data_IF_129762639707
#
_entry.id   IF_129762639707
#
_cell.length_a   1.000
_cell.length_b   1.000
_cell.length_c   1.000
_cell.angle_alpha   90.00
_cell.angle_beta   90.00
_cell.angle_gamma   90.00
#
_symmetry.space_group_name_H-M   'P 1'
#
loop_
_entity.id
_entity.type
_entity.pdbx_description
1 polymer ?
#
# COMPACT_ATOMS: atom_id res chain seq x y z
N UNK A 1 -10.31 -24.25 0.05
CA UNK A 1 -8.37 -24.58 0.24
C UNK A 1 -8.68 -22.48 -0.54
N UNK A 2 -8.77 -21.83 -1.13
CA UNK A 2 -9.36 -20.98 -1.75
C UNK A 2 -9.97 -19.27 -0.26
N UNK A 3 -10.59 -20.20 0.68
CA UNK A 3 -10.28 -18.87 1.77
C UNK A 3 -9.34 -19.32 3.41
N UNK A 4 -8.63 -20.53 2.72
CA UNK A 4 -6.98 -20.34 3.37
C UNK A 4 -6.40 -19.39 2.55
N UNK A 5 -5.95 -19.29 1.36
CA UNK A 5 -5.19 -18.30 0.60
C UNK A 5 -5.97 -16.73 0.88
N UNK A 6 -7.27 -16.83 0.91
CA UNK A 6 -8.00 -15.33 1.49
C UNK A 6 -7.11 -15.25 2.53
N UNK A 7 -7.22 -15.79 3.94
CA UNK A 7 -6.89 -15.78 5.14
C UNK A 7 -5.10 -15.18 5.21
N UNK A 8 -4.67 -16.52 4.55
CA UNK A 8 -3.01 -16.13 4.51
C UNK A 8 -2.51 -14.67 3.69
N UNK A 9 -2.89 -14.02 2.77
CA UNK A 9 -2.94 -13.37 2.21
C UNK A 9 -3.38 -11.68 2.77
N UNK A 10 -4.71 -12.09 3.24
CA UNK A 10 -5.05 -11.44 4.56
C UNK A 10 -4.17 -11.14 5.68
N UNK A 11 -3.49 -12.02 6.23
CA UNK A 11 -2.47 -11.89 7.44
C UNK A 11 -1.44 -11.41 6.83
N UNK A 12 -0.81 -11.47 6.17
CA UNK A 12 0.68 -10.87 5.58
C UNK A 12 0.45 -9.55 5.02
N UNK A 13 -0.44 -9.39 4.63
CA UNK A 13 -0.65 -7.81 4.36
C UNK A 13 -0.02 -6.95 5.26
N UNK A 14 -0.87 -7.18 6.84
CA UNK A 14 -1.19 -6.89 7.30
C UNK A 14 0.18 -6.11 7.81
N UNK A 15 1.07 -6.82 7.49
CA UNK A 15 2.58 -6.29 8.21
C UNK A 15 3.34 -5.11 7.72
N UNK A 16 2.66 -4.95 6.35
CA UNK A 16 3.45 -3.47 5.33
C UNK A 16 2.83 -2.06 5.75
N UNK A 17 1.58 -2.56 7.05
CA UNK A 17 0.74 -1.36 7.26
C UNK A 17 0.82 -1.17 8.37
N UNK A 18 0.92 -1.90 9.40
CA UNK A 18 0.74 -1.81 10.69
C UNK A 18 2.09 -0.78 11.20
N UNK A 19 3.15 -0.86 10.91
CA UNK A 19 3.85 0.42 11.13
C UNK A 19 3.80 1.72 11.90
N UNK A 20 2.90 2.25 10.04
CA UNK A 20 1.94 3.07 10.00
C UNK A 20 1.71 3.88 11.82
N UNK A 21 0.34 3.45 12.62
CA UNK A 21 0.03 3.70 13.44
C UNK A 21 1.05 3.71 14.70
N UNK A 22 2.40 2.85 14.52
CA UNK A 22 3.08 2.49 15.30
C UNK A 22 4.15 3.24 15.32
N UNK A 23 4.40 4.07 14.94
CA UNK A 23 5.96 5.25 14.07
C UNK A 23 6.30 6.09 15.47
N UNK A 24 5.49 6.46 16.30
CA UNK A 24 5.59 6.97 17.41
C UNK A 24 6.00 6.28 18.57
N UNK A 25 5.53 4.99 18.83
CA UNK A 25 6.23 4.21 19.91
C UNK A 25 7.40 4.06 19.71
N UNK A 26 8.00 3.45 18.55
CA UNK A 26 8.72 2.34 18.08
C UNK A 26 9.61 4.05 17.97
N UNK A 27 9.88 4.77 17.33
CA UNK A 27 10.97 6.18 16.83
C UNK A 27 11.36 5.98 18.48
N UNK A 28 10.17 6.61 19.77
CA UNK A 28 10.45 6.95 20.77
C UNK A 28 11.39 5.65 21.66
N UNK A 29 10.68 4.50 21.66
CA UNK A 29 11.49 3.25 22.16
C UNK A 29 13.05 3.34 21.53
N UNK A 30 12.99 3.07 20.52
CA UNK A 30 14.22 2.89 19.56
C UNK A 30 15.44 3.99 19.62
N UNK A 31 15.04 5.10 20.55
CA UNK A 31 15.56 6.22 19.97
C UNK A 31 16.13 6.57 18.87
N UNK A 32 14.96 6.68 17.82
CA UNK A 32 15.35 7.08 16.93
C UNK A 32 14.94 8.55 16.55
N UNK A 33 16.43 9.38 16.01
CA UNK A 33 15.72 10.55 15.30
C UNK A 33 14.91 11.52 14.81
N UNK A 34 14.14 12.61 15.37
CA UNK A 34 13.13 12.56 14.67
C UNK A 34 12.76 12.76 13.39
N UNK A 35 13.78 13.34 12.76
CA UNK A 35 13.12 13.13 11.04
C UNK A 35 13.90 11.37 10.50
N UNK A 36 13.73 11.24 11.29
CA UNK A 36 14.56 9.54 10.82
C UNK A 36 12.82 8.37 11.18
N UNK A 37 11.95 9.39 11.39
CA UNK A 37 11.13 8.26 12.24
C UNK A 37 10.10 7.71 11.42
N UNK A 38 9.74 8.56 10.22
CA UNK A 38 9.35 8.01 8.80
C UNK A 38 10.13 6.85 8.35
N UNK A 39 11.42 6.26 8.47
CA UNK A 39 11.59 5.07 7.79
C UNK A 39 11.11 3.66 8.71
N UNK A 40 10.46 3.99 9.56
CA UNK A 40 9.52 2.91 10.16
C UNK A 40 8.47 2.29 9.34
N UNK A 41 7.80 3.06 8.71
CA UNK A 41 6.81 2.96 7.53
C UNK A 41 7.56 2.68 6.23
N UNK A 42 8.32 3.25 6.07
CA UNK A 42 9.00 3.70 4.70
C UNK A 42 9.51 2.29 4.29
N UNK A 43 10.61 1.47 5.32
CA UNK A 43 11.09 0.41 4.85
C UNK A 43 10.30 -0.85 4.57
N UNK A 44 9.42 -1.19 5.43
CA UNK A 44 8.19 -2.20 5.00
C UNK A 44 8.14 -2.31 3.48
N UNK A 45 7.89 -0.81 2.99
CA UNK A 45 7.07 -0.32 1.67
C UNK A 45 7.90 -0.16 0.78
N UNK A 46 8.97 0.02 0.82
CA UNK A 46 10.37 -0.04 0.32
C UNK A 46 10.89 -1.37 -0.30
N UNK A 47 11.06 -2.58 0.62
CA UNK A 47 11.46 -3.97 0.53
C UNK A 47 10.30 -4.35 0.36
N UNK A 48 8.92 -4.45 0.15
CA UNK A 48 7.95 -4.98 -0.47
C UNK A 48 8.21 -4.83 -2.20
N UNK A 49 8.30 -3.51 -2.59
CA UNK A 49 8.44 -2.41 -3.93
C UNK A 49 9.85 -3.58 -4.50
N UNK A 50 10.92 -3.72 -3.56
CA UNK A 50 11.86 -4.46 -4.00
C UNK A 50 12.20 -5.83 -4.09
N UNK A 51 10.84 -6.64 -2.92
CA UNK A 51 10.61 -8.43 -3.27
C UNK A 51 9.57 -8.63 -4.82
N UNK A 52 8.57 -7.54 -5.16
CA UNK A 52 7.98 -7.29 -6.25
C UNK A 52 8.59 -7.55 -7.41
N UNK A 53 10.25 -6.85 -7.75
CA UNK A 53 11.15 -6.66 -9.04
C UNK A 53 12.22 -7.88 -8.35
N UNK A 54 12.18 -8.39 -7.58
CA UNK A 54 13.32 -9.26 -7.23
C UNK A 54 13.11 -10.44 -6.77
N UNK A 55 11.94 -10.44 -6.01
CA UNK A 55 11.36 -11.78 -5.54
C UNK A 55 10.41 -12.61 -6.19
N UNK A 56 9.60 -11.79 -6.67
CA UNK A 56 8.62 -12.55 -7.84
C UNK A 56 8.90 -13.16 -8.75
N UNK A 57 9.83 -13.07 -9.64
CA UNK A 57 9.78 -13.66 -10.79
C UNK A 57 11.15 -14.88 -10.54
N UNK A 58 10.69 -15.36 -9.15
CA UNK A 58 11.74 -16.71 -9.31
C UNK A 58 10.75 -17.20 -8.94
N UNK A 59 9.28 -17.36 -9.00
CA UNK A 59 7.91 -18.40 -9.53
C UNK A 59 8.05 -18.58 -10.74
N UNK A 60 8.84 -17.89 -11.75
CA UNK A 60 8.74 -18.56 -13.17
C UNK A 60 9.74 -19.64 -13.25
N UNK A 61 10.66 -19.52 -12.05
CA UNK A 61 12.17 -19.94 -12.64
C UNK A 61 12.23 -21.34 -11.60
N UNK A 62 11.84 -21.49 -10.14
CA UNK A 62 12.02 -22.03 -9.21
C UNK A 62 10.29 -23.03 -9.29
N UNK A 63 11.00 -24.13 -8.35
CA UNK A 63 9.62 -24.67 -8.09
C UNK A 63 8.80 -23.51 -7.12
N UNK A 64 7.74 -23.86 -7.63
CA UNK A 64 6.72 -22.66 -6.67
C UNK A 64 6.38 -22.84 -4.95
N UNK A 65 6.49 -24.08 -4.71
CA UNK A 65 6.01 -23.93 -3.17
C UNK A 65 7.50 -23.69 -2.63
N UNK A 66 8.78 -24.25 -3.03
CA UNK A 66 10.21 -24.09 -2.18
C UNK A 66 9.91 -22.37 -2.38
N UNK A 67 9.99 -21.86 -3.37
CA UNK A 67 9.96 -20.64 -3.65
C UNK A 67 8.68 -19.87 -2.27
N UNK A 68 7.30 -19.97 -2.29
CA UNK A 68 6.97 -19.37 -1.59
C UNK A 68 7.04 -19.57 0.05
N UNK A 69 7.10 -21.21 0.07
CA UNK A 69 7.45 -21.37 1.53
C UNK A 69 8.66 -20.54 2.51
N UNK A 70 10.18 -20.78 1.59
CA UNK A 70 11.22 -20.11 1.82
C UNK A 70 11.12 -18.75 2.13
N UNK A 71 10.26 -18.21 1.28
CA UNK A 71 10.31 -16.79 1.54
C UNK A 71 9.44 -16.43 2.58
N UNK A 72 8.17 -17.12 2.77
CA UNK A 72 7.50 -16.78 3.98
C UNK A 72 7.94 -17.11 5.25
N UNK A 73 9.00 -18.38 5.63
CA UNK A 73 9.49 -18.92 6.62
C UNK A 73 10.71 -17.53 6.84
N UNK A 74 11.60 -16.60 5.92
CA UNK A 74 12.04 -15.65 5.79
C UNK A 74 11.11 -14.63 6.29
N UNK A 75 10.51 -13.85 5.91
CA UNK A 75 9.33 -12.56 6.42
C UNK A 75 8.86 -13.50 7.65
N UNK A 76 8.96 -14.18 8.42
CA UNK A 76 8.54 -14.62 9.97
C UNK A 76 9.92 -14.28 10.77
N UNK A 77 11.17 -14.92 9.93
CA UNK A 77 12.26 -15.01 11.05
C UNK A 77 12.60 -13.56 10.71
N UNK A 78 12.04 -12.79 9.80
CA UNK A 78 12.60 -11.16 9.76
C UNK A 78 11.48 -9.85 10.69
N UNK A 79 10.01 -10.79 10.85
CA UNK A 79 9.36 -10.42 12.11
C UNK A 79 9.69 -10.78 13.26
N UNK A 80 10.60 -11.49 13.92
CA UNK A 80 10.85 -12.23 15.26
C UNK A 80 11.69 -11.31 15.67
N UNK A 81 12.61 -10.73 14.96
CA UNK A 81 13.77 -9.63 14.76
C UNK A 81 12.99 -8.60 15.67
N UNK A 82 12.64 -7.58 14.91
CA UNK A 82 11.74 -6.41 15.67
C UNK A 82 10.98 -6.25 16.87
N UNK A 83 10.96 -7.95 17.36
CA UNK A 83 9.68 -8.42 18.17
C UNK A 83 11.09 -8.68 19.45
N UNK A 84 12.73 -8.89 19.30
CA UNK A 84 13.06 -8.77 20.18
C UNK A 84 14.19 -7.83 19.95
N UNK A 85 14.95 -7.14 19.01
CA UNK A 85 15.19 -5.92 18.80
C UNK A 85 15.73 -4.81 19.97
N UNK A 86 16.43 -4.40 20.62
CA UNK A 86 16.10 -2.97 20.97
C UNK A 86 17.36 -2.23 20.17
N UNK A 87 18.19 -2.36 18.98
CA UNK A 87 18.91 -1.69 18.36
C UNK A 87 18.38 -1.60 17.21
N UNK A 88 17.94 0.02 16.97
CA UNK A 88 17.00 1.42 15.80
C UNK A 88 17.43 0.55 14.23
N UNK A 89 18.71 0.43 13.86
CA UNK A 89 19.29 -0.20 12.94
C UNK A 89 19.00 -1.99 12.47
N UNK A 90 18.88 -2.44 13.53
CA UNK A 90 18.48 -3.88 12.74
C UNK A 90 16.85 -3.97 12.84
N UNK A 91 16.18 -3.25 13.82
CA UNK A 91 14.39 -2.90 13.34
C UNK A 91 14.30 -2.58 12.00
N UNK A 92 15.16 -1.62 11.63
CA UNK A 92 14.73 -1.22 10.31
C UNK A 92 15.35 -1.93 9.22
N UNK A 93 16.54 -2.56 9.24
CA UNK A 93 16.62 -4.04 8.21
C UNK A 93 16.16 -4.87 8.01
N UNK A 94 15.32 -5.55 9.37
CA UNK A 94 14.90 -6.51 9.76
C UNK A 94 13.41 -6.13 8.75
N UNK A 95 13.30 -4.93 8.82
CA UNK A 95 11.23 -4.67 8.56
C UNK A 95 11.64 -4.36 6.83
N UNK A 96 12.43 -3.80 6.27
CA UNK A 96 12.85 -4.11 5.33
C UNK A 96 13.18 -5.60 4.62
N UNK A 97 13.96 -6.15 4.74
CA UNK A 97 13.60 -8.00 4.43
C UNK A 97 12.22 -8.13 4.68
N UNK A 98 11.58 -7.88 6.08
CA UNK A 98 10.23 -8.41 6.14
C UNK A 98 9.24 -7.92 4.71
N UNK A 99 9.48 -7.14 4.51
CA UNK A 99 8.82 -6.51 3.60
C UNK A 99 9.16 -6.66 2.07
N UNK A 100 10.30 -6.76 2.13
CA UNK A 100 10.37 -7.86 0.60
C UNK A 100 10.09 -9.40 0.60
N UNK A 101 10.07 -10.15 1.54
CA UNK A 101 9.20 -11.29 1.69
C UNK A 101 7.87 -11.55 1.53
N UNK A 102 7.20 -10.63 2.36
CA UNK A 102 5.58 -9.98 2.04
C UNK A 102 5.29 -10.24 0.83
N UNK A 103 6.46 -10.08 -0.38
CA UNK A 103 5.98 -10.04 -2.06
C UNK A 103 5.66 -11.96 -2.32
N UNK A 104 5.61 -12.32 -1.50
CA UNK A 104 4.79 -13.31 -1.68
C UNK A 104 3.24 -13.52 -1.90
N UNK A 105 2.92 -12.53 -1.15
CA UNK A 105 1.05 -12.23 -1.55
C UNK A 105 0.95 -12.47 -3.14
N UNK A 106 1.94 -11.68 -3.84
CA UNK A 106 1.54 -11.70 -5.53
C UNK A 106 1.87 -12.83 -6.07
N UNK A 107 2.69 -13.97 -5.02
CA UNK A 107 2.90 -15.04 -5.68
C UNK A 107 1.67 -15.88 -5.45
N UNK A 108 1.38 -15.80 -3.99
CA UNK A 108 -0.17 -16.92 -3.88
C UNK A 108 -1.51 -16.74 -4.82
N UNK A 109 -1.61 -15.16 -4.94
CA UNK A 109 -2.67 -14.87 -6.28
C UNK A 109 -3.07 -15.87 -7.17
N UNK A 110 -1.89 -16.00 -8.24
CA UNK A 110 -1.80 -16.76 -9.35
C UNK A 110 -2.04 -18.21 -9.04
N UNK A 111 -1.15 -19.10 -7.85
CA UNK A 111 -1.27 -20.04 -7.02
C UNK A 111 -2.50 -20.42 -7.03
N UNK A 112 -3.43 -19.72 -6.03
CA UNK A 112 -4.97 -20.13 -5.78
C UNK A 112 -5.50 -20.15 -7.35
N UNK A 113 -5.34 -19.25 -8.45
CA UNK A 113 -6.23 -19.40 -8.87
C UNK A 113 -5.69 -20.79 -9.75
N UNK A 114 -5.01 -20.79 -9.94
CA UNK A 114 -4.19 -22.64 -10.91
C UNK A 114 -4.52 -23.47 -10.11
N UNK A 115 -4.93 -23.24 -8.83
CA UNK A 115 -6.00 -24.36 -7.78
C UNK A 115 -6.94 -24.84 -8.22
N UNK A 116 -7.65 -23.63 -8.34
CA UNK A 116 -9.49 -24.01 -8.89
C UNK A 116 -9.54 -24.39 -10.34
N UNK A 117 -11.17 -24.86 -10.07
CA UNK A 117 -11.39 -25.87 -11.78
C UNK A 117 -11.80 -24.10 -12.70
N UNK A 118 -11.20 -24.36 -13.72
CA UNK A 118 -11.58 -23.29 -14.77
C UNK A 118 -12.41 -22.46 -14.75
N UNK A 119 -13.65 -22.67 -14.53
CA UNK A 119 -15.32 -22.04 -14.17
C UNK A 119 -15.05 -21.50 -12.61
N UNK A 120 -14.19 -21.97 -11.92
CA UNK A 120 -13.88 -20.86 -10.76
C UNK A 120 -13.00 -20.18 -10.64
N UNK A 121 -12.20 -20.14 -11.40
CA UNK A 121 -10.38 -19.32 -11.36
C UNK A 121 -10.62 -17.65 -10.66
N UNK A 122 -11.58 -17.33 -11.65
CA UNK A 122 -12.39 -15.34 -11.31
C UNK A 122 -13.15 -15.83 -9.94
N UNK A 123 -13.51 -16.46 -9.55
CA UNK A 123 -14.16 -16.76 -7.82
C UNK A 123 -13.05 -16.90 -7.10
N UNK A 124 -11.99 -17.61 -7.36
CA UNK A 124 -10.84 -17.94 -6.54
C UNK A 124 -10.06 -16.80 -5.81
N UNK A 125 -9.58 -16.17 -7.48
CA UNK A 125 -8.95 -14.98 -7.18
C UNK A 125 -9.55 -13.51 -6.32
N UNK A 126 -11.15 -13.30 -6.96
CA UNK A 126 -12.05 -12.48 -6.07
C UNK A 126 -11.89 -12.68 -4.90
N UNK A 127 -12.11 -14.09 -3.91
CA UNK A 127 -11.75 -13.94 -2.63
C UNK A 127 -10.51 -14.18 -2.21
N UNK A 128 -9.11 -14.16 -2.73
CA UNK A 128 -7.82 -14.33 -2.26
C UNK A 128 -7.43 -12.61 -2.15
N UNK A 129 -8.80 -11.69 -3.27
CA UNK A 129 -8.27 -10.42 -3.13
C UNK A 129 -9.21 -9.38 -2.39
N UNK A 130 -10.36 -10.34 -1.91
CA UNK A 130 -11.12 -9.84 -1.14
C UNK A 130 -10.69 -9.82 0.71
N UNK A 131 -10.18 -10.82 0.91
CA UNK A 131 -8.94 -11.27 2.21
C UNK A 131 -7.90 -10.06 2.01
N UNK A 132 -6.84 -9.93 0.89
CA UNK A 132 -6.24 -8.76 0.90
C UNK A 132 -6.53 -7.72 1.18
N UNK A 133 -7.77 -6.61 1.24
CA UNK A 133 -8.24 -6.16 1.16
C UNK A 133 -9.21 -5.80 3.08
N UNK A 134 -9.74 -6.90 3.01
CA UNK A 134 -9.79 -6.88 4.91
C UNK A 134 -8.60 -6.98 5.53
N UNK A 135 -7.35 -7.64 5.09
CA UNK A 135 -6.17 -7.09 5.65
C UNK A 135 -5.72 -5.67 5.14
N UNK A 136 -5.74 -5.12 4.31
CA UNK A 136 -5.14 -3.77 4.69
C UNK A 136 -6.42 -2.99 4.83
N UNK A 137 -7.30 -3.17 5.42
CA UNK A 137 -8.41 -2.38 6.37
C UNK A 137 -7.84 -2.70 8.08
N UNK A 138 -7.53 -4.04 8.19
CA UNK A 138 -7.38 -4.04 9.76
C UNK A 138 -6.45 -4.24 9.75
N UNK A 139 -5.59 -3.94 9.24
CA UNK A 139 -3.72 -3.54 9.73
C UNK A 139 -3.51 -2.74 10.76
N UNK A 140 -4.30 -1.14 10.51
CA UNK A 140 -3.56 -0.48 11.53
C UNK A 140 -4.45 -0.36 12.48
N UNK A 141 -5.70 -1.28 12.72
CA UNK A 141 -6.12 -0.69 13.83
C UNK A 141 -5.88 -2.29 15.01
N UNK A 142 -6.08 -3.56 14.30
CA UNK A 142 -4.82 -3.82 14.75
C UNK A 142 -3.75 -4.42 15.46
N UNK A 143 -2.93 -3.39 15.27
CA UNK A 143 -1.97 -3.14 15.38
C UNK A 143 -2.00 -2.31 16.32
N UNK A 144 -2.83 -1.16 16.70
CA UNK A 144 -2.58 -0.03 17.31
C UNK A 144 -3.50 -0.91 18.52
N UNK A 145 -4.55 -1.67 18.44
CA UNK A 145 -4.79 -2.67 19.69
C UNK A 145 -4.29 -3.44 19.99
N UNK A 146 -3.47 -3.88 19.61
CA UNK A 146 -2.47 -5.13 20.25
C UNK A 146 -1.36 -4.27 20.60
N UNK A 147 -0.54 -3.43 20.25
CA UNK A 147 0.34 -2.35 21.22
C UNK A 147 -0.22 -2.17 22.10
N UNK A 148 -1.56 -1.00 22.14
CA UNK A 148 -1.77 -0.90 23.11
C UNK A 148 -2.48 -1.69 24.48
N UNK A 149 -2.07 -2.97 24.21
CA UNK A 149 -2.82 -3.85 25.33
C UNK A 149 -1.16 -4.63 25.75
N UNK A 150 -0.58 -4.81 24.83
CA UNK A 150 0.58 -5.68 25.05
C UNK A 150 2.12 -4.76 24.64
N UNK A 151 2.21 -3.74 24.17
CA UNK A 151 3.44 -3.23 23.32
C UNK A 151 3.52 -3.67 22.14
N UNK A 152 4.30 -2.79 21.10
CA UNK A 152 4.52 -3.15 20.03
C UNK A 152 5.24 -4.20 19.27
N UNK A 153 6.05 -4.42 20.45
CA UNK A 153 6.74 -5.59 20.03
C UNK A 153 5.91 -7.06 19.90
N UNK A 154 5.27 -6.79 20.57
CA UNK A 154 3.72 -8.30 21.17
C UNK A 154 3.37 -8.34 19.39
N UNK A 155 3.27 -6.88 19.00
CA UNK A 155 2.50 -7.36 17.42
C UNK A 155 3.32 -8.01 16.31
N UNK A 156 4.54 -7.34 16.62
CA UNK A 156 5.48 -8.13 15.32
C UNK A 156 5.86 -9.90 15.73
N UNK A 157 5.84 -9.79 17.05
CA UNK A 157 5.76 -11.40 17.66
C UNK A 157 4.85 -12.17 17.25
N UNK A 158 3.37 -11.33 17.74
CA UNK A 158 2.53 -12.56 16.87
C UNK A 158 2.48 -13.01 15.11
N UNK A 159 2.05 -11.42 14.70
CA UNK A 159 2.73 -11.68 13.08
C UNK A 159 3.80 -12.70 12.67
N UNK A 160 4.72 -12.54 13.03
CA UNK A 160 5.99 -13.80 13.08
C UNK A 160 5.35 -15.16 13.12
N UNK A 161 4.93 -15.05 14.62
CA UNK A 161 4.15 -16.56 14.77
C UNK A 161 3.17 -17.14 13.58
N UNK A 162 2.63 -16.12 13.14
CA UNK A 162 1.36 -16.31 12.12
C UNK A 162 2.05 -16.83 10.63
N UNK A 163 2.84 -16.25 10.65
CA UNK A 163 3.91 -16.30 9.21
C UNK A 163 4.22 -17.87 9.39
N UNK A 164 4.88 -18.09 10.26
CA UNK A 164 5.39 -19.42 10.49
C UNK A 164 4.27 -20.74 10.55
N UNK A 165 3.10 -20.33 11.32
CA UNK A 165 2.45 -21.55 11.35
C UNK A 165 1.57 -21.24 9.54
N UNK A 166 1.40 -20.41 8.79
CA UNK A 166 1.25 -20.05 7.53
C UNK A 166 2.07 -21.00 6.51
N UNK A 167 3.50 -20.67 6.62
CA UNK A 167 4.51 -21.25 5.61
C UNK A 167 4.28 -22.77 6.56
N UNK A 168 4.29 -23.44 7.45
CA UNK A 168 4.25 -24.66 7.57
C UNK A 168 2.98 -25.48 7.02
N UNK A 169 1.99 -25.20 7.21
CA UNK A 169 0.38 -25.22 6.49
C UNK A 169 0.80 -25.04 5.04
N UNK A 170 1.43 -24.63 4.92
CA UNK A 170 2.16 -24.31 2.76
C UNK A 170 2.63 -25.06 2.60
N UNK A 171 3.86 -25.45 3.43
CA UNK A 171 4.96 -26.50 3.18
C UNK A 171 3.95 -27.91 3.07
N UNK A 172 2.81 -28.10 3.72
CA UNK A 172 2.22 -29.23 3.77
C UNK A 172 1.16 -29.93 3.20
N UNK A 173 1.06 -28.86 2.50
CA UNK A 173 -0.45 -28.74 1.60
C UNK A 173 -0.20 -28.20 -0.08
N UNK A 174 0.86 -27.54 0.05
CA UNK A 174 0.92 -26.75 -1.12
C UNK A 174 1.73 -27.73 -2.45
N UNK A 175 0.83 -28.34 -3.59
CA UNK A 175 1.17 -28.82 -4.51
C UNK A 175 2.68 -28.38 -5.13
N UNK A 176 3.74 -29.32 -5.59
CA UNK A 176 5.22 -28.82 -6.11
C UNK A 176 5.11 -28.69 -7.51
N UNK A 177 5.16 -27.82 -8.33
CA UNK A 177 4.95 -27.41 -9.28
C UNK A 177 6.41 -26.69 -10.02
N UNK A 178 6.86 -27.72 -11.11
CA UNK A 178 7.79 -26.87 -11.32
C UNK A 178 7.52 -25.61 -12.88
N UNK A 179 7.89 -24.41 -13.25
CA UNK A 179 7.58 -24.20 -14.14
C UNK A 179 8.76 -24.10 -15.40
N UNK A 180 7.77 -24.39 -16.84
CA UNK A 180 8.90 -24.50 -17.75
C UNK A 180 9.53 -23.44 -17.96
N UNK A 181 10.82 -22.85 -17.84
CA UNK A 181 11.50 -21.93 -17.64
C UNK A 181 12.03 -21.99 -19.05
N UNK A 182 11.53 -21.17 -20.15
CA UNK A 182 12.15 -20.44 -21.07
C UNK A 182 13.56 -19.53 -21.21
N UNK A 183 13.08 -18.46 -20.07
CA UNK A 183 14.03 -17.63 -19.73
C UNK A 183 14.49 -17.69 -18.93
N UNK A 184 16.16 -17.26 -18.82
CA UNK A 184 16.67 -16.97 -17.34
C UNK A 184 16.02 -15.43 -16.87
N UNK A 185 16.69 -15.43 -15.45
CA UNK A 185 16.40 -14.75 -14.24
C UNK A 185 16.94 -13.27 -15.19
N UNK A 186 18.10 -13.12 -15.53
CA UNK A 186 17.92 -11.77 -15.92
C UNK A 186 17.74 -11.27 -17.01
N UNK A 187 17.41 -12.46 -17.97
CA UNK A 187 16.17 -11.82 -18.68
C UNK A 187 14.87 -11.26 -18.48
N UNK A 188 14.26 -11.91 -17.36
CA UNK A 188 13.08 -11.60 -16.91
C UNK A 188 13.14 -10.32 -16.65
N UNK A 189 14.11 -9.70 -15.75
CA UNK A 189 14.60 -8.63 -15.35
C UNK A 189 14.29 -7.49 -16.08
N UNK A 190 15.90 -7.56 -17.86
CA UNK A 190 15.70 -6.91 -18.32
C UNK A 190 13.96 -6.58 -19.28
N UNK A 191 13.56 -7.67 -19.29
CA UNK A 191 11.96 -7.95 -19.62
C UNK A 191 11.06 -6.24 -19.28
N UNK A 192 11.42 -6.83 -18.10
CA UNK A 192 10.37 -5.75 -17.10
C UNK A 192 11.27 -4.06 -17.19
N UNK A 193 12.57 -3.93 -17.11
CA UNK A 193 13.27 -2.59 -18.04
C UNK A 193 12.65 -2.08 -19.28
N UNK A 194 12.43 -3.00 -20.26
CA UNK A 194 11.44 -2.41 -21.63
C UNK A 194 10.24 -2.63 -21.06
N UNK A 195 9.74 -3.24 -20.50
CA UNK A 195 8.22 -3.18 -20.06
C UNK A 195 7.66 -1.44 -19.96
N UNK A 196 8.99 -0.94 -19.09
CA UNK A 196 8.57 0.54 -18.10
C UNK A 196 9.03 1.22 -18.95
N UNK A 197 9.91 1.03 -19.90
CA UNK A 197 10.66 2.03 -21.21
C UNK A 197 9.74 2.36 -22.35
N UNK A 198 9.55 0.89 -22.61
CA UNK A 198 8.29 0.94 -23.76
C UNK A 198 7.16 1.15 -23.96
N UNK A 199 6.16 0.95 -22.49
CA UNK A 199 4.90 1.18 -22.10
C UNK A 199 4.56 2.90 -21.57
N UNK A 200 4.03 3.42 -22.57
CA UNK A 200 3.88 5.10 -21.97
C UNK A 200 2.47 5.02 -20.64
N UNK A 201 1.88 4.18 -21.22
CA UNK A 201 0.61 3.71 -20.66
C UNK A 201 0.69 3.44 -18.80
N UNK A 202 1.46 2.23 -18.73
CA UNK A 202 1.98 1.95 -17.61
C UNK A 202 3.00 2.92 -16.81
N UNK A 203 4.23 3.57 -17.34
CA UNK A 203 4.96 4.73 -16.93
C UNK A 203 3.69 6.16 -16.01
N UNK A 204 2.62 6.14 -17.11
CA UNK A 204 1.44 7.21 -16.31
C UNK A 204 0.56 6.58 -15.35
N UNK A 205 0.23 5.37 -16.07
CA UNK A 205 -0.41 5.18 -14.30
C UNK A 205 0.20 4.48 -13.16
N UNK A 206 1.58 4.29 -13.36
CA UNK A 206 2.49 4.00 -12.15
C UNK A 206 2.40 5.32 -11.62
N UNK A 207 2.95 6.30 -11.95
CA UNK A 207 3.63 7.47 -11.82
C UNK A 207 2.31 8.19 -10.60
N UNK A 208 1.11 7.70 -11.55
CA UNK A 208 -0.13 8.57 -10.55
C UNK A 208 -0.65 7.73 -9.36
N UNK A 209 -0.36 6.24 -9.47
CA UNK A 209 -0.99 5.61 -8.53
C UNK A 209 0.68 5.80 -6.73
N UNK A 210 1.81 6.05 -7.87
CA UNK A 210 2.77 6.31 -6.99
C UNK A 210 2.60 7.27 -5.60
N UNK A 211 2.17 8.73 -7.06
CA UNK A 211 2.25 10.14 -6.21
C UNK A 211 0.78 9.94 -5.18
N UNK A 212 -0.05 9.15 -5.65
CA UNK A 212 -1.74 9.36 -4.54
C UNK A 212 -0.99 8.34 -3.19
N UNK A 213 -0.52 7.42 -3.72
CA UNK A 213 0.13 6.49 -2.66
C UNK A 213 1.17 7.33 -1.58
N UNK A 214 1.96 7.68 -2.26
CA UNK A 214 3.18 8.82 -1.27
C UNK A 214 1.91 9.60 -0.64
N UNK A 215 1.09 10.33 -0.86
CA UNK A 215 0.00 11.53 0.36
C UNK A 215 -0.60 10.42 1.05
N UNK A 216 -1.15 9.45 0.92
CA UNK A 216 -1.71 8.31 1.46
C UNK A 216 -0.90 7.81 2.83
N UNK A 217 0.74 7.76 2.36
CA UNK A 217 1.44 7.48 3.65
C UNK A 217 2.10 8.29 4.11
N UNK A 218 1.89 9.83 3.44
CA UNK A 218 2.29 11.05 4.42
C UNK A 218 1.42 11.02 5.40
N UNK A 219 0.19 10.77 5.12
CA UNK A 219 -0.98 11.16 6.22
C UNK A 219 -1.24 9.92 6.90
N UNK A 220 -1.35 8.73 6.45
CA UNK A 220 -1.52 7.05 7.85
C UNK A 220 0.15 7.19 8.56
N UNK A 221 0.97 7.53 8.22
CA UNK A 221 2.31 7.79 9.33
C UNK A 221 2.43 9.04 10.32
N UNK A 222 1.91 10.38 10.02
CA UNK A 222 1.56 10.78 10.75
C UNK A 222 0.37 11.18 12.08
N UNK A 223 -0.50 10.69 11.45
CA UNK A 223 -1.85 11.07 11.78
C UNK A 223 -2.31 10.61 13.42
N UNK A 224 -1.12 9.49 13.26
CA UNK A 224 -1.26 8.59 14.73
C UNK A 224 -0.53 9.61 15.99
N UNK A 225 0.67 10.13 15.52
CA UNK A 225 1.29 11.20 16.06
C UNK A 225 0.36 12.61 16.33
N UNK A 226 -0.12 13.21 15.40
CA UNK A 226 -1.06 14.31 15.68
C UNK A 226 -2.29 13.75 16.43
N UNK A 227 -2.89 13.44 16.68
CA UNK A 227 -4.32 12.27 17.36
C UNK A 227 -3.42 12.22 19.05
N UNK A 228 -2.03 11.90 19.29
CA UNK A 228 -1.56 11.54 20.52
C UNK A 228 -1.28 13.04 20.89
N UNK A 229 -1.56 14.15 20.44
CA UNK A 229 -1.39 15.85 20.86
C UNK A 229 -2.34 16.04 20.90
N UNK A 230 -2.45 17.14 22.13
CA UNK A 230 -3.33 18.20 22.08
C UNK A 230 -4.13 18.39 21.29
N UNK A 231 -5.81 18.79 20.62
CA UNK A 231 -6.48 18.65 21.90
C UNK A 231 -7.30 17.06 21.92
N UNK A 232 -6.68 16.33 20.90
CA UNK A 232 -6.87 14.98 20.83
C UNK A 232 -6.58 14.17 21.95
N UNK A 233 -5.25 13.75 22.00
CA UNK A 233 -4.92 12.97 23.26
C UNK A 233 -5.26 11.64 23.49
N UNK A 234 -5.49 11.35 22.13
CA UNK A 234 -5.82 9.67 22.04
C UNK A 234 -4.40 8.82 22.34
N UNK A 235 -4.72 7.83 22.82
CA UNK A 235 -3.72 6.39 23.37
C UNK A 235 -4.35 5.78 22.16
N UNK A 236 -2.93 4.67 21.76
CA UNK A 236 -3.21 3.52 20.85
C UNK A 236 -4.78 3.16 20.75
N UNK A 237 -5.57 3.07 21.57
CA UNK A 237 -7.06 2.21 21.47
C UNK A 237 -7.48 3.25 20.68
N UNK A 238 -7.50 4.65 21.26
CA UNK A 238 -8.29 5.90 19.83
C UNK A 238 -7.71 6.16 18.84
N UNK A 239 -6.42 5.46 18.71
CA UNK A 239 -5.91 5.69 16.85
C UNK A 239 -6.55 4.16 16.78
N UNK A 240 -6.68 3.20 16.76
CA UNK A 240 -7.27 2.30 16.48
C UNK A 240 -8.64 2.46 15.67
N UNK A 241 -9.27 2.69 16.85
CA UNK A 241 -10.73 3.65 16.31
C UNK A 241 -10.67 4.33 15.37
N UNK A 242 -9.91 5.35 15.14
CA UNK A 242 -9.57 6.70 14.15
C UNK A 242 -9.39 5.51 12.76
N UNK A 243 -8.62 4.66 13.27
CA UNK A 243 -8.17 4.19 11.85
C UNK A 243 -8.73 3.25 10.99
N UNK A 244 -10.11 3.01 11.35
CA UNK A 244 -11.79 2.17 10.52
C UNK A 244 -12.12 3.31 9.86
N UNK A 245 -11.55 4.66 9.93
CA UNK A 245 -11.63 5.71 8.70
C UNK A 245 -11.76 5.33 7.41
N UNK A 246 -10.76 4.78 7.47
CA UNK A 246 -9.91 4.19 6.36
C UNK A 246 -10.88 3.18 5.53
N UNK A 247 -11.83 2.33 6.03
CA UNK A 247 -12.46 1.66 5.68
C UNK A 247 -13.51 1.94 4.07
N UNK A 248 -13.59 2.96 3.98
CA UNK A 248 -14.15 3.74 2.73
C UNK A 248 -13.82 3.28 1.71
N UNK A 249 -12.43 2.86 1.69
CA UNK A 249 -11.60 2.48 0.11
C UNK A 249 -11.99 1.26 -0.12
N UNK A 250 -12.72 0.38 0.47
CA UNK A 250 -13.11 -0.60 0.17
C UNK A 250 -14.49 -0.70 -0.26
N UNK A 251 -15.47 0.51 -0.31
CA UNK A 251 -16.64 0.58 -0.65
C UNK A 251 -16.52 1.14 -2.15
N UNK A 252 -15.33 2.35 -1.87
CA UNK A 252 -15.19 3.01 -3.20
C UNK A 252 -14.61 2.12 -4.32
N UNK A 253 -14.08 1.01 -4.29
CA UNK A 253 -13.55 -0.17 -5.20
C UNK A 253 -14.57 -0.44 -6.56
N UNK A 254 -15.85 -0.93 -6.02
CA UNK A 254 -17.07 -1.38 -7.03
C UNK A 254 -17.24 -0.82 -7.93
N UNK A 255 -17.31 1.01 -7.22
CA UNK A 255 -17.73 2.57 -8.00
C UNK A 255 -16.48 2.57 -8.78
N UNK A 256 -15.74 2.98 -8.98
CA UNK A 256 -14.48 2.84 -9.66
C UNK A 256 -14.10 1.60 -10.55
N UNK A 257 -14.40 0.60 -10.64
CA UNK A 257 -14.81 -0.61 -11.21
C UNK A 257 -15.76 -0.29 -12.69
N UNK A 258 -17.08 0.20 -11.81
CA UNK A 258 -18.07 0.76 -13.27
C UNK A 258 -17.92 1.59 -13.68
N UNK A 259 -17.15 2.62 -13.61
CA UNK A 259 -16.96 3.55 -14.08
C UNK A 259 -15.54 3.50 -14.88
N UNK A 260 -14.98 2.75 -14.71
CA UNK A 260 -14.21 2.21 -15.78
C UNK A 260 -14.76 1.33 -16.53
N UNK A 261 -15.89 0.56 -16.57
CA UNK A 261 -16.24 -0.09 -17.35
C UNK A 261 -17.19 0.42 -18.14
N UNK A 262 -18.18 1.50 -18.02
CA UNK A 262 -19.00 2.26 -18.87
C UNK A 262 -17.95 3.60 -19.22
N UNK A 263 -16.58 3.65 -19.49
CA UNK A 263 -16.18 4.55 -20.16
C UNK A 263 -15.61 6.20 -19.72
N UNK A 264 -16.07 6.18 -18.28
CA UNK A 264 -15.95 6.95 -17.34
C UNK A 264 -14.66 7.15 -16.61
N UNK A 265 -13.83 6.45 -16.95
CA UNK A 265 -12.42 6.52 -16.20
C UNK A 265 -11.81 7.16 -15.63
N UNK A 266 -11.95 8.58 -17.16
CA UNK A 266 -10.92 9.15 -16.60
C UNK A 266 -11.55 10.31 -15.90
N UNK A 267 -12.76 10.65 -16.23
CA UNK A 267 -13.55 11.35 -15.23
C UNK A 267 -13.68 11.18 -14.05
N UNK A 268 -13.90 9.60 -13.25
CA UNK A 268 -13.92 9.39 -12.19
C UNK A 268 -12.06 10.05 -11.28
N UNK A 269 -11.18 9.04 -12.17
CA UNK A 269 -9.37 10.00 -11.89
C UNK A 269 -9.72 11.22 -11.55
N UNK A 270 -10.10 11.95 -12.26
CA UNK A 270 -10.17 13.69 -12.26
C UNK A 270 -10.33 13.64 -10.80
N UNK A 271 -12.30 13.26 -10.39
CA UNK A 271 -12.74 13.55 -9.34
C UNK A 271 -12.21 12.73 -7.68
N UNK A 272 -11.45 11.44 -8.19
CA UNK A 272 -10.66 10.75 -7.35
C UNK A 272 -9.71 12.57 -6.42
N UNK A 273 -8.81 12.96 -7.55
CA UNK A 273 -7.67 13.80 -7.43
C UNK A 273 -8.12 15.06 -6.64
N UNK A 274 -9.46 15.77 -7.53
CA UNK A 274 -10.03 16.81 -6.61
C UNK A 274 -10.80 16.40 -5.02
N UNK A 275 -10.62 15.38 -5.14
CA UNK A 275 -12.02 14.93 -3.50
C UNK A 275 -10.69 14.85 -2.46
N UNK A 276 -9.84 14.15 -3.03
CA UNK A 276 -8.42 14.05 -1.94
C UNK A 276 -7.82 15.60 -2.08
N UNK A 277 -7.52 16.32 -2.75
CA UNK A 277 -7.06 17.38 -2.47
C UNK A 277 -8.05 18.05 -1.70
N UNK A 278 -9.54 18.34 -1.55
CA UNK A 278 -10.49 18.61 -0.44
C UNK A 278 -10.35 18.06 0.28
N UNK A 279 -10.01 16.63 0.61
CA UNK A 279 -10.04 16.04 1.99
C UNK A 279 -8.56 16.66 2.86
N UNK A 280 -7.22 16.96 1.91
CA UNK A 280 -6.05 17.52 2.35
C UNK A 280 -6.81 18.48 3.09
N UNK A 281 -6.99 19.62 2.68
CA UNK A 281 -7.13 20.65 3.05
C UNK A 281 -7.95 20.55 4.39
N UNK A 282 -9.46 19.49 4.27
CA UNK A 282 -10.09 19.87 5.34
C UNK A 282 -9.45 18.91 6.88
N UNK A 283 -8.08 17.75 6.43
CA UNK A 283 -7.22 17.39 7.19
C UNK A 283 -6.50 18.55 7.61
N UNK A 284 -5.94 19.55 7.16
CA UNK A 284 -5.33 20.84 7.29
C UNK A 284 -6.06 21.60 8.20
N UNK A 285 -7.54 21.94 8.18
CA UNK A 285 -8.34 22.94 8.47
C UNK A 285 -8.20 22.00 10.16
N UNK A 286 -9.00 21.05 10.20
CA UNK A 286 -9.26 20.00 11.27
C UNK A 286 -8.15 20.07 12.18
N UNK A 287 -6.76 19.62 11.71
CA UNK A 287 -5.31 19.47 12.17
C UNK A 287 -4.36 20.41 12.32
N UNK A 288 -4.22 21.05 11.58
CA UNK A 288 -3.59 22.02 11.18
C UNK A 288 -4.18 23.89 12.13
N UNK A 289 -5.00 23.92 12.32
CA UNK A 289 -6.04 25.15 12.46
C UNK A 289 -6.39 26.51 11.05
N UNK A 290 -5.96 25.79 9.68
CA UNK A 290 -5.77 26.40 8.74
C UNK A 290 -7.13 27.31 8.93
N UNK A 291 -7.39 28.80 8.29
CA UNK A 291 -7.99 29.60 8.12
C UNK A 291 -8.38 29.89 9.07
N UNK A 292 -8.21 30.10 10.41
CA UNK A 292 -8.35 30.08 11.99
C UNK A 292 -9.13 29.22 12.26
N UNK A 293 -9.24 27.22 12.32
CA UNK A 293 -10.01 26.57 12.94
C UNK A 293 -9.68 26.06 14.46
N UNK A 294 -10.15 26.36 15.64
CA UNK A 294 -9.70 26.21 16.40
C UNK A 294 -10.17 24.48 16.80
N UNK A 295 -9.38 23.99 16.55
CA UNK A 295 -9.54 22.92 17.05
C UNK A 295 -10.08 22.15 18.59
N UNK A 296 -9.33 23.03 19.33
CA UNK A 296 -9.68 23.11 21.06
C UNK A 296 -11.04 23.36 21.40
N UNK A 297 -11.83 24.31 20.51
CA UNK A 297 -13.22 24.98 20.71
C UNK A 297 -13.89 23.90 20.37
N UNK A 298 -13.40 23.34 19.18
CA UNK A 298 -14.56 22.54 18.18
C UNK A 298 -13.85 21.19 18.07
N UNK A 299 -13.47 20.29 19.42
CA UNK A 299 -12.28 18.90 19.25
C UNK A 299 -13.26 18.21 18.21
N UNK A 300 -14.73 17.77 18.69
CA UNK A 300 -15.70 16.73 18.12
C UNK A 300 -15.82 17.34 16.60
N UNK A 301 -15.91 18.44 16.03
CA UNK A 301 -15.50 18.54 14.63
C UNK A 301 -14.43 18.73 13.88
N UNK A 302 -13.60 18.67 14.59
CA UNK A 302 -11.84 18.67 14.31
C UNK A 302 -11.87 16.75 14.00
N UNK A 303 -12.59 16.15 14.61
CA UNK A 303 -12.33 14.46 14.36
C UNK A 303 -13.09 13.82 13.47
N UNK A 304 -14.11 14.67 13.26
CA UNK A 304 -15.21 14.41 12.19
C UNK A 304 -14.45 14.91 10.77
N UNK A 305 -14.03 15.79 10.85
CA UNK A 305 -13.42 16.43 9.15
C UNK A 305 -12.16 15.73 9.40
N UNK A 306 -10.93 15.83 9.94
CA UNK A 306 -10.12 14.55 10.30
C UNK A 306 -10.80 13.20 9.43
N UNK A 307 -11.74 12.47 10.24
CA UNK A 307 -12.17 11.10 9.75
C UNK A 307 -12.79 11.14 8.47
N UNK A 308 -13.91 12.10 8.35
CA UNK A 308 -14.14 12.14 6.90
C UNK A 308 -13.03 12.91 5.71
N UNK A 309 -11.85 13.17 6.35
CA UNK A 309 -11.02 13.78 5.35
C UNK A 309 -10.09 12.59 5.15
N UNK A 310 -9.66 11.19 5.93
CA UNK A 310 -9.18 10.22 5.35
C UNK A 310 -10.01 9.24 5.14
N UNK A 311 -11.33 9.65 5.11
CA UNK A 311 -12.30 8.58 4.02
C UNK A 311 -12.39 8.90 2.92
N UNK A 312 -12.08 10.07 2.53
CA UNK A 312 -12.34 10.39 1.40
C UNK A 312 -11.03 9.90 0.47
N UNK A 313 -9.87 10.45 1.54
CA UNK A 313 -8.18 10.00 0.81
C UNK A 313 -8.09 8.77 0.42
N UNK A 314 -8.49 7.71 1.26
CA UNK A 314 -8.58 6.52 0.68
C UNK A 314 -9.78 5.78 -0.20
N UNK A 315 -10.34 6.99 -0.12
CA UNK A 315 -11.50 6.30 -1.47
C UNK A 315 -10.82 7.09 -2.77
N UNK A 316 -10.41 8.23 -2.77
CA UNK A 316 -9.38 8.16 -3.95
C UNK A 316 -8.46 7.69 -4.36
N UNK A 317 -7.57 7.10 -3.32
CA UNK A 317 -6.68 6.46 -3.29
C UNK A 317 -6.86 5.23 -4.74
N UNK A 318 -7.60 4.31 -3.53
CA UNK A 318 -8.56 3.19 -4.29
C UNK A 318 -8.63 3.24 -5.44
N UNK A 319 -9.48 4.54 -5.68
CA UNK A 319 -9.97 5.02 -7.40
C UNK A 319 -8.66 5.07 -8.20
N UNK A 320 -7.86 5.69 -7.86
CA UNK A 320 -6.38 5.64 -8.55
C UNK A 320 -6.09 4.54 -9.38
N UNK A 321 -5.61 3.57 -7.92
CA UNK A 321 -5.17 2.45 -7.92
C UNK A 321 -6.01 1.23 -9.16
N UNK A 322 -7.16 1.16 -8.74
CA UNK A 322 -8.38 0.84 -9.52
C UNK A 322 -8.47 0.71 -10.96
N UNK A 323 -8.17 2.18 -11.10
CA UNK A 323 -8.33 2.34 -12.69
C UNK A 323 -7.22 2.34 -13.77
N UNK A 324 -5.97 2.54 -12.48
CA UNK A 324 -4.91 2.47 -12.97
C UNK A 324 -4.34 0.87 -13.32
N UNK A 325 -4.91 0.27 -12.53
CA UNK A 325 -4.65 -1.41 -12.45
C UNK A 325 -5.20 -2.09 -13.93
N UNK A 326 -6.71 -1.70 -13.65
CA UNK A 326 -7.57 -2.08 -15.51
C UNK A 326 -6.71 -1.76 -16.19
N UNK A 327 -6.54 -0.18 -16.74
CA UNK A 327 -5.93 -0.09 -17.70
C UNK A 327 -4.37 -0.70 -17.85
N UNK A 328 -3.79 -1.34 -17.01
CA UNK A 328 -2.02 -2.06 -17.74
C UNK A 328 -2.42 -3.28 -17.65
N UNK A 329 -3.43 -3.98 -17.56
CA UNK A 329 -3.88 -4.99 -17.34
C UNK A 329 -4.22 -5.21 -18.81
N UNK A 330 -5.14 -4.31 -19.36
CA UNK A 330 -5.68 -4.04 -20.85
C UNK A 330 -4.07 -4.18 -22.13
N UNK A 331 -2.81 -3.42 -21.90
CA UNK A 331 -1.80 -3.37 -22.48
C UNK A 331 -1.60 -5.00 -23.20
N UNK A 332 -1.20 -5.89 -22.73
CA UNK A 332 -0.49 -7.19 -23.11
C UNK A 332 -0.81 -8.14 -21.90
N UNK A 333 -1.62 -9.07 -22.86
CA UNK A 333 -2.13 -10.81 -21.77
C UNK A 333 -1.02 -11.41 -20.55
N UNK A 334 -0.06 -11.43 -21.80
CA UNK A 334 1.47 -12.20 -21.66
C UNK A 334 2.41 -11.66 -20.62
N UNK A 335 2.18 -10.41 -20.85
CA UNK A 335 3.26 -9.90 -19.83
C UNK A 335 2.13 -9.42 -18.38
N UNK A 336 0.78 -9.26 -18.05
CA UNK A 336 0.51 -9.27 -17.00
C UNK A 336 0.65 -8.87 -15.93
N UNK A 337 1.70 -9.98 -15.06
CA UNK A 337 1.96 -10.67 -14.03
C UNK A 337 3.28 -9.45 -13.74
N UNK A 338 4.35 -9.14 -14.55
CA UNK A 338 5.63 -8.08 -14.84
C UNK A 338 4.56 -6.77 -14.98
N UNK A 339 3.56 -6.43 -15.32
CA UNK A 339 2.88 -4.91 -15.83
C UNK A 339 2.54 -5.31 -13.90
N UNK A 340 1.56 -5.68 -13.24
CA UNK A 340 1.50 -5.60 -12.21
C UNK A 340 2.27 -5.53 -11.16
N UNK A 341 3.53 -6.28 -11.33
CA UNK A 341 4.43 -6.12 -10.07
C UNK A 341 5.16 -4.63 -10.12
N UNK A 342 5.88 -4.28 -11.90
CA UNK A 342 5.88 -2.92 -11.97
C UNK A 342 4.64 -2.34 -11.55
N UNK A 343 3.69 -1.59 -11.61
CA UNK A 343 2.75 -0.69 -11.08
C UNK A 343 2.60 -0.91 -9.76
N UNK A 344 2.29 -1.81 -8.92
CA UNK A 344 2.35 -2.17 -7.62
C UNK A 344 4.01 -1.75 -6.86
N UNK A 345 4.89 -2.12 -7.46
CA UNK A 345 5.90 -1.73 -7.27
C UNK A 345 6.82 0.06 -7.12
N UNK A 346 6.01 0.31 -7.77
CA UNK A 346 5.81 1.91 -8.28
C UNK A 346 4.82 2.48 -7.39
N UNK A 347 3.73 1.79 -6.78
CA UNK A 347 2.70 2.52 -5.87
C UNK A 347 4.02 2.75 -4.56
N UNK A 348 4.13 1.47 -3.82
CA UNK A 348 4.92 1.28 -2.83
C UNK A 348 6.05 2.05 -2.85
N UNK A 349 6.79 2.05 -3.69
CA UNK A 349 7.97 3.39 -3.52
C UNK A 349 7.32 4.73 -3.77
N UNK A 350 6.08 5.25 -4.09
CA UNK A 350 5.53 6.19 -4.19
C UNK A 350 5.23 6.41 -2.48
N UNK A 351 4.51 5.47 -1.88
CA UNK A 351 4.00 5.14 -0.38
C UNK A 351 5.59 5.30 0.42
N UNK A 352 6.64 4.82 0.30
CA UNK A 352 7.89 4.89 0.74
C UNK A 352 8.11 5.89 1.21
N UNK A 353 8.46 7.10 -0.09
CA UNK A 353 8.62 8.25 -0.20
C UNK A 353 7.90 9.25 0.91
N UNK A 354 6.43 9.06 0.59
CA UNK A 354 5.51 9.67 1.72
C UNK A 354 5.65 9.84 3.13
N UNK A 355 5.75 8.25 3.25
CA UNK A 355 6.38 7.96 5.07
C UNK A 355 7.78 8.47 5.31
N UNK A 356 8.59 8.88 4.34
CA UNK A 356 9.66 9.01 4.92
C UNK A 356 9.63 10.89 4.76
N UNK A 357 8.75 11.22 3.83
CA UNK A 357 9.03 12.91 3.82
C UNK A 357 7.79 13.10 5.26
N UNK A 358 7.13 12.37 5.24
CA UNK A 358 5.84 12.36 6.27
C UNK A 358 6.74 12.91 7.74
N UNK A 359 7.78 11.50 8.17
CA UNK A 359 8.70 11.75 9.26
C UNK A 359 9.77 13.27 9.65
N UNK A 360 10.09 13.33 8.22
CA UNK A 360 11.10 14.75 7.90
C UNK A 360 10.11 15.78 8.23
N UNK A 361 8.96 16.06 7.65
CA UNK A 361 7.88 17.11 6.88
C UNK A 361 7.66 17.40 8.75
N UNK A 362 7.50 16.37 9.65
CA UNK A 362 6.99 16.27 11.46
C UNK A 362 8.07 16.94 11.94
N UNK A 363 8.87 16.40 11.85
CA UNK A 363 10.24 16.98 12.59
C UNK A 363 10.42 18.44 12.88
N UNK A 364 10.27 19.07 11.43
CA UNK A 364 10.52 20.53 10.59
C UNK A 364 9.72 21.56 11.16
N UNK A 365 8.47 21.17 10.84
CA UNK A 365 7.21 22.23 10.97
C UNK A 365 5.78 21.16 11.34
N UNK A 366 5.99 19.64 12.23
CA UNK A 366 4.57 19.67 12.62
C UNK A 366 3.30 19.05 11.41
N UNK A 367 2.28 19.07 11.76
CA UNK A 367 1.32 18.11 11.10
C UNK A 367 1.09 19.16 9.59
N UNK A 368 1.33 20.62 10.23
CA UNK A 368 0.75 21.04 8.56
C UNK A 368 1.94 21.21 7.61
N UNK A 369 3.13 20.98 8.08
CA UNK A 369 4.28 20.43 6.91
C UNK A 369 3.58 18.78 6.30
N UNK A 370 3.26 17.85 7.48
CA UNK A 370 2.83 16.98 6.78
C UNK A 370 1.51 16.66 5.69
N UNK A 371 0.48 17.97 5.99
CA UNK A 371 -0.49 18.14 5.20
C UNK A 371 0.26 18.77 3.68
N UNK A 372 1.03 19.41 4.04
CA UNK A 372 1.85 20.05 3.10
C UNK A 372 2.60 19.29 1.53
N UNK A 373 3.22 18.32 2.48
CA UNK A 373 3.61 17.44 1.68
C UNK A 373 2.48 16.36 1.07
N UNK A 374 1.70 16.10 1.70
CA UNK A 374 0.58 15.77 0.87
C UNK A 374 -0.24 16.66 -0.38
N UNK A 375 -0.31 17.69 0.03
CA UNK A 375 -1.05 18.16 -0.78
C UNK A 375 -0.45 18.46 -2.10
N UNK A 376 1.11 18.69 -2.05
CA UNK A 376 2.31 18.57 -3.00
C UNK A 376 2.32 17.64 -3.69
N UNK A 377 2.24 16.13 -3.09
CA UNK A 377 1.94 14.64 -4.17
C UNK A 377 0.58 14.80 -4.60
N UNK A 378 -0.75 14.88 -4.33
CA UNK A 378 -2.00 15.10 -4.87
C UNK A 378 -1.89 16.29 -5.98
N UNK A 379 -0.99 17.31 -5.46
CA UNK A 379 -1.62 18.07 -7.00
C UNK A 379 -0.60 17.57 -7.87
N UNK A 380 0.73 17.31 -7.59
CA UNK A 380 1.67 17.13 -8.57
C UNK A 380 0.67 15.58 -9.58
N UNK A 381 0.01 14.54 -8.75
CA UNK A 381 -0.88 12.80 -9.52
C UNK A 381 -2.08 14.18 -10.53
N UNK A 382 -2.68 15.24 -9.49
CA UNK A 382 -3.64 15.68 -10.57
C UNK A 382 -2.95 16.50 -11.94
N UNK A 383 -2.20 17.68 -11.77
CA UNK A 383 -1.30 18.25 -12.91
C UNK A 383 -0.95 17.10 -13.93
N UNK A 384 -0.60 16.36 -13.67
CA UNK A 384 0.10 15.07 -14.44
C UNK A 384 -0.76 14.59 -15.62
N UNK A 385 -2.46 14.37 -14.86
CA UNK A 385 -3.28 13.98 -15.57
C UNK A 385 -3.77 14.63 -16.38
N UNK A 386 -3.93 15.98 -16.30
CA UNK A 386 -4.34 16.93 -16.79
C UNK A 386 -3.16 16.67 -18.32
N UNK A 387 -2.02 17.21 -17.90
CA UNK A 387 -1.28 17.62 -18.97
C UNK A 387 -1.13 16.35 -20.25
N UNK A 388 -1.14 15.49 -19.75
CA UNK A 388 -1.15 14.38 -20.28
C UNK A 388 -2.60 14.00 -21.64
N UNK A 389 -3.82 14.98 -20.91
CA UNK A 389 -5.01 14.79 -21.76
C UNK A 389 -4.65 15.90 -22.83
N UNK A 390 -3.76 16.84 -22.90
CA UNK A 390 -3.79 17.68 -23.60
C UNK A 390 -2.77 17.46 -25.11
N UNK A 391 -1.93 16.36 -24.80
CA UNK A 391 -1.16 15.73 -25.65
C UNK A 391 -1.83 15.00 -26.46
N UNK A 392 -2.82 13.97 -25.91
CA UNK A 392 -3.42 13.25 -26.73
C UNK A 392 -4.50 13.50 -27.66
N UNK A 393 -5.04 14.91 -27.58
CA UNK A 393 -6.39 15.33 -28.08
C UNK A 393 -5.48 16.06 -29.34
N UNK A 394 -4.59 16.91 -29.20
CA UNK A 394 -3.26 17.44 -30.34
C UNK A 394 -2.82 16.82 -31.17
N UNK A 395 -3.03 15.20 -31.54
CA UNK A 395 -2.97 14.37 -32.46
C UNK A 395 -3.67 13.19 -33.03
N UNK A 396 -4.56 13.49 -33.34
CA UNK A 396 -5.60 13.30 -33.56
C UNK A 396 -6.05 14.34 -35.32
N UNK A 397 -5.28 13.58 -36.63
CA UNK A 397 -5.42 13.93 -37.86
C UNK A 397 -6.78 13.74 -37.79
N UNK A 398 -7.76 15.04 -38.68
CA UNK A 398 -9.27 14.62 -38.99
C UNK A 398 -8.30 14.04 -40.14
N UNK A 399 -8.63 12.53 -40.75
CA UNK A 399 -9.19 11.79 -41.90
C UNK A 399 -10.49 11.99 -42.51
N UNK A 400 -9.85 13.36 -43.28
CA UNK A 400 -11.16 13.82 -44.27
C UNK A 400 -11.49 12.40 -44.77
N UNK A 401 -12.74 11.42 -45.38
CA UNK A 401 -13.47 10.81 -45.81
C UNK A 401 -13.38 11.72 -47.03
N UNK A 402 -13.00 10.61 -48.46
CA UNK A 402 -13.30 11.62 -49.79
C UNK A 402 -15.29 11.05 -49.71
#
# INVERSE_FOLDING_TARGET
>A
MTLFFAATVGVIVVDLFAAQPLTGPISAELRLPPGLAGLVAMLPQLGYAAGLVLLVPLVDLLENRRVIVTTLAVCAAMLALPALTRSGTVFLLATFAAGAASSVIQMLVPMAASMAPDAQRGRAVGNVMSGLMLGILLSRPLASLIAGSFGWRAFYGIAAAADAAIATVLALRLPARRPHATAGYRALLASMGRLLADEPVLRRHALSAALVMAAFSAFWTAIGLRLAQPPFDFGLHGIALFAFAGASGVIATPFAGRAGDRGHGAAALRLAHVSMLAALVAIGVAGAGWFGFDAHAHRDAALVLLAAGAALLDAGVVTDQTLGRRAINLLNPAARGRLNGLFVGAFFVGGALGAALAGSAWAWAGWPAVCGVALAFTGAAGAFGLATKRRSGASVPQKTRP
#
